data_IF_441994830774
#
_entry.id   IF_441994830774
#
_cell.length_a   1.000
_cell.length_b   1.000
_cell.length_c   1.000
_cell.angle_alpha   90.00
_cell.angle_beta   90.00
_cell.angle_gamma   90.00
#
_symmetry.space_group_name_H-M   'P 1'
#
loop_
_entity.id
_entity.type
_entity.pdbx_description
1 polymer ?
#
# COMPACT_ATOMS: atom_id res chain seq x y z
N UNK A 1 -5.36 4.54 4.95
CA UNK A 1 -5.28 3.21 5.06
C UNK A 1 -6.07 2.43 6.71
N UNK A 2 -7.22 1.54 6.10
CA UNK A 2 -7.85 1.14 7.36
C UNK A 2 -7.98 -0.08 7.00
N UNK A 3 -9.25 -1.41 8.02
CA UNK A 3 -9.58 -2.34 7.77
C UNK A 3 -11.03 -1.77 6.69
N UNK A 4 -11.50 -3.01 6.11
CA UNK A 4 -12.51 -2.83 4.86
C UNK A 4 -12.98 -4.31 4.87
N UNK A 5 -14.20 -4.88 5.28
CA UNK A 5 -15.06 -5.81 4.95
C UNK A 5 -15.13 -6.32 6.76
N UNK A 6 -15.58 -7.76 6.82
CA UNK A 6 -16.08 -8.25 8.18
C UNK A 6 -15.50 -9.51 8.44
N UNK A 7 -15.30 -10.22 9.18
CA UNK A 7 -14.85 -11.47 9.68
C UNK A 7 -13.35 -12.14 8.64
N UNK A 8 -13.65 -13.33 7.92
CA UNK A 8 -12.67 -13.83 7.21
C UNK A 8 -12.27 -12.63 5.94
N UNK A 9 -13.20 -11.75 5.29
CA UNK A 9 -13.19 -11.03 4.39
C UNK A 9 -12.69 -9.94 4.41
N UNK A 10 -12.03 -9.51 5.90
CA UNK A 10 -11.26 -7.89 6.63
C UNK A 10 -10.10 -8.27 5.96
N UNK A 11 -9.59 -6.97 5.48
CA UNK A 11 -8.29 -6.47 4.62
C UNK A 11 -8.54 -5.27 4.77
N UNK A 12 -6.82 -5.01 4.84
CA UNK A 12 -6.58 -3.49 4.78
C UNK A 12 -6.53 -2.85 3.39
N UNK A 13 -7.02 -1.99 3.16
CA UNK A 13 -7.70 -0.95 1.92
C UNK A 13 -7.67 0.41 2.36
N UNK A 14 -7.79 0.85 1.49
CA UNK A 14 -8.07 2.43 1.03
C UNK A 14 -9.51 2.51 0.94
N UNK A 15 -9.89 3.73 0.68
CA UNK A 15 -11.18 4.04 0.30
C UNK A 15 -11.64 3.60 -1.00
N UNK A 16 -13.03 2.53 -1.32
CA UNK A 16 -13.49 2.21 -2.56
C UNK A 16 -12.19 1.65 -3.49
N UNK A 17 -11.18 0.69 -2.43
CA UNK A 17 -10.36 0.36 -2.87
C UNK A 17 -9.62 1.18 -3.80
N UNK A 18 -9.38 1.71 -4.04
CA UNK A 18 -8.43 2.50 -5.06
C UNK A 18 -7.46 2.79 -4.70
N UNK A 19 -6.47 3.32 -5.88
CA UNK A 19 -5.04 3.16 -5.63
C UNK A 19 -4.56 4.49 -4.36
N UNK A 20 -3.47 4.30 -3.99
CA UNK A 20 -3.06 5.23 -2.74
C UNK A 20 -2.40 6.25 -3.76
N UNK A 21 -2.31 6.67 -4.76
CA UNK A 21 -2.26 8.07 -5.25
C UNK A 21 -3.30 8.91 -5.54
N UNK A 22 -4.93 8.10 -5.72
CA UNK A 22 -6.01 8.36 -5.51
C UNK A 22 -6.88 9.02 -4.27
N UNK A 23 -6.54 8.98 -3.70
CA UNK A 23 -6.93 9.07 -2.19
C UNK A 23 -6.24 9.99 -1.18
N UNK A 24 -6.69 10.83 -0.50
CA UNK A 24 -6.09 11.25 0.51
C UNK A 24 -5.24 10.75 1.48
N UNK A 25 -4.04 10.15 0.65
CA UNK A 25 -2.83 9.95 1.25
C UNK A 25 -1.31 10.57 0.55
N UNK A 26 -0.76 10.74 1.59
CA UNK A 26 0.73 11.89 0.91
C UNK A 26 2.15 11.05 0.85
N UNK A 27 1.96 9.92 0.40
CA UNK A 27 3.08 8.63 0.08
C UNK A 27 3.96 8.92 1.23
N UNK A 28 3.79 8.95 2.51
CA UNK A 28 4.84 9.12 3.54
C UNK A 28 5.52 7.48 4.05
N UNK A 29 5.03 6.76 3.35
CA UNK A 29 5.45 5.21 3.55
C UNK A 29 5.46 4.67 5.24
N UNK A 30 4.78 5.70 6.12
CA UNK A 30 4.88 4.89 7.35
C UNK A 30 3.97 3.78 7.45
N UNK A 31 3.20 3.50 6.52
CA UNK A 31 2.59 1.95 6.85
C UNK A 31 3.09 0.83 6.64
N UNK A 32 4.39 0.89 5.61
CA UNK A 32 5.31 -0.15 4.39
C UNK A 32 5.84 -0.17 5.86
N UNK A 33 6.86 1.09 6.56
CA UNK A 33 7.50 0.85 7.52
C UNK A 33 7.14 -0.29 8.60
N UNK A 34 6.02 0.26 9.08
CA UNK A 34 5.64 -1.01 10.38
C UNK A 34 4.91 -2.00 9.61
N UNK A 35 5.17 -2.34 8.93
CA UNK A 35 4.56 -3.61 8.24
C UNK A 35 5.57 -4.77 8.11
N UNK A 36 5.19 -5.65 9.46
CA UNK A 36 5.71 -6.71 9.71
C UNK A 36 6.19 -7.85 8.71
N UNK A 37 5.21 -8.02 7.60
CA UNK A 37 5.06 -9.40 6.65
C UNK A 37 5.58 -8.62 5.23
N UNK A 38 5.64 -7.47 5.19
CA UNK A 38 5.80 -6.70 3.84
C UNK A 38 4.59 -6.62 3.45
N UNK A 39 3.48 -7.11 3.26
CA UNK A 39 2.63 -6.79 2.84
C UNK A 39 1.70 -5.49 1.78
N UNK A 40 2.50 -4.84 2.59
CA UNK A 40 2.62 -3.41 2.03
C UNK A 40 4.32 -3.08 1.87
N UNK A 41 4.52 -2.80 0.80
CA UNK A 41 6.07 -2.48 0.02
C UNK A 41 6.01 -0.94 -0.41
N UNK A 42 7.58 -0.09 -0.70
CA UNK A 42 7.32 0.83 -1.86
C UNK A 42 6.77 0.23 -3.25
N UNK A 43 7.13 0.47 -3.97
CA UNK A 43 7.16 0.53 -5.35
C UNK A 43 8.93 0.39 -5.91
N UNK A 44 9.39 -0.52 -6.38
CA UNK A 44 10.51 -0.77 -7.07
C UNK A 44 10.15 -0.31 -8.42
N UNK A 45 11.59 0.68 -8.51
CA UNK A 45 12.43 1.43 -9.74
C UNK A 45 13.48 0.66 -10.09
N UNK A 46 13.65 -0.34 -9.81
CA UNK A 46 15.25 -1.40 -9.51
C UNK A 46 15.48 -1.68 -11.51
N UNK A 47 14.50 -2.13 -11.58
CA UNK A 47 14.31 -2.17 -12.78
C UNK A 47 14.43 -1.58 -13.94
N UNK A 48 14.04 -0.46 -13.85
CA UNK A 48 13.86 0.54 -15.13
C UNK A 48 15.10 1.53 -14.95
N UNK A 49 15.63 1.23 -13.76
CA UNK A 49 17.64 1.60 -13.21
C UNK A 49 18.49 1.21 -14.13
N UNK A 50 18.40 -0.28 -14.24
CA UNK A 50 18.95 -1.29 -14.68
C UNK A 50 18.63 -1.41 -16.52
N UNK A 51 17.78 -1.00 -17.11
CA UNK A 51 17.30 -0.60 -18.25
C UNK A 51 17.90 0.66 -18.56
N UNK A 52 18.39 1.69 -18.44
CA UNK A 52 18.79 2.65 -18.48
C UNK A 52 19.93 3.09 -18.88
#
# INVERSE_FOLDING_TARGET
IDFSGRGLKSKISTFLDSGLGLVACSNCGQCALVCPTGAITERSSVSEVWAA
#
